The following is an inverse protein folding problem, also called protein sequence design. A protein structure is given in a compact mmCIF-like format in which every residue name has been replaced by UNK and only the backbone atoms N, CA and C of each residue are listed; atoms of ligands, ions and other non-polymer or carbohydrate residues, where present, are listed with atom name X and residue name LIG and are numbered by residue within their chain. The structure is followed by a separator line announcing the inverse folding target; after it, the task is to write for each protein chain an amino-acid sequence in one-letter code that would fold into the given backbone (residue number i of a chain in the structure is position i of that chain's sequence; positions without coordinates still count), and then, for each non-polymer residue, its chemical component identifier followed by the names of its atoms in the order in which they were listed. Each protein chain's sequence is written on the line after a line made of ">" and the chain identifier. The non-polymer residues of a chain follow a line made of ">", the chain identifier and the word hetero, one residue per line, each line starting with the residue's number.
data_IF_864419438600
#
_entry.id   IF_864419438600
#
_cell.length_a   1.000
_cell.length_b   1.000
_cell.length_c   1.000
_cell.angle_alpha   90.00
_cell.angle_beta   90.00
_cell.angle_gamma   90.00
#
_symmetry.space_group_name_H-M   'P 1'
#
loop_
_entity.id
_entity.type
_entity.pdbx_description
1 polymer ?
#
# COMPACT_ATOMS: atom_id res chain seq x y z
N UNK A 1 -11.00 4.63 4.97
CA UNK A 1 -11.07 3.41 5.39
C UNK A 1 -12.88 3.01 6.17
N UNK A 2 -13.10 2.03 6.09
CA UNK A 2 -14.33 1.31 5.97
C UNK A 2 -15.14 1.48 7.61
N UNK A 3 -15.67 0.47 8.22
CA UNK A 3 -16.52 0.35 9.32
C UNK A 3 -16.26 -0.99 9.68
N UNK A 4 -15.43 -1.85 8.86
CA UNK A 4 -15.57 -2.93 9.41
C UNK A 4 -14.08 -3.37 9.14
N UNK A 5 -13.48 -3.67 10.66
CA UNK A 5 -11.82 -3.47 10.79
C UNK A 5 -11.57 -5.52 10.43
N UNK A 6 -10.41 -5.25 9.86
CA UNK A 6 -10.00 -6.98 9.72
C UNK A 6 -9.12 -7.50 10.81
N UNK A 7 -8.73 -8.55 10.81
CA UNK A 7 -7.57 -9.09 11.54
C UNK A 7 -6.60 -9.30 10.87
N UNK A 8 -5.52 -9.42 11.36
CA UNK A 8 -4.07 -9.09 10.27
C UNK A 8 -2.90 -10.04 11.40
N UNK A 9 -2.52 -10.27 10.69
CA UNK A 9 -1.08 -11.11 10.85
C UNK A 9 -0.04 -10.33 10.33
N UNK A 10 1.26 -9.90 11.07
CA UNK A 10 2.46 -8.70 11.12
C UNK A 10 3.37 -10.10 11.33
N UNK A 11 4.52 -10.44 10.34
CA UNK A 11 5.78 -10.56 11.06
C UNK A 11 6.69 -9.05 10.42
N UNK A 12 7.57 -8.67 11.53
CA UNK A 12 8.24 -7.77 11.26
C UNK A 12 8.55 -6.92 12.80
N UNK A 13 9.47 -5.67 12.63
CA UNK A 13 9.83 -4.88 13.86
C UNK A 13 8.61 -4.71 14.56
N UNK A 14 8.42 -3.95 15.75
CA UNK A 14 7.93 -3.85 16.71
C UNK A 14 7.30 -2.27 16.48
N UNK A 15 8.10 -1.95 15.82
CA UNK A 15 7.82 -0.03 15.34
C UNK A 15 7.46 0.30 14.62
N UNK A 16 6.74 -0.55 13.90
CA UNK A 16 5.60 -0.60 12.73
C UNK A 16 3.89 -1.06 13.66
N UNK A 17 3.18 -0.42 13.24
CA UNK A 17 1.61 -0.79 13.64
C UNK A 17 1.40 -0.82 12.29
N UNK A 18 0.14 -1.72 11.75
CA UNK A 18 -0.57 -1.77 11.02
C UNK A 18 -1.56 -2.22 11.69
N UNK A 19 -3.22 -1.85 10.54
CA UNK A 19 -4.68 -1.72 10.99
C UNK A 19 -5.26 -1.91 9.33
N UNK A 20 -5.78 -2.82 9.68
CA UNK A 20 -6.50 -3.47 7.93
C UNK A 20 -8.19 -2.89 8.21
N UNK A 21 -8.91 -2.34 7.40
CA UNK A 21 -10.40 -1.92 7.29
C UNK A 21 -10.34 -2.63 5.93
N UNK A 22 -12.10 -3.23 5.91
CA UNK A 22 -12.62 -2.64 4.64
C UNK A 22 -12.85 -1.15 4.15
N UNK A 23 -12.58 -1.34 2.73
CA UNK A 23 -13.09 0.03 2.00
C UNK A 23 -14.07 0.96 2.09
N UNK A 24 -14.19 1.61 2.15
CA UNK A 24 -15.16 2.58 2.40
C UNK A 24 -16.40 3.14 1.65
N UNK A 25 -15.52 3.24 0.09
CA UNK A 25 -16.66 4.14 -0.74
C UNK A 25 -16.19 2.84 -1.97
N UNK A 26 -15.72 1.92 -1.52
CA UNK A 26 -15.03 0.94 -2.76
C UNK A 26 -15.12 -0.57 -2.42
N UNK A 27 -15.20 -1.46 -3.31
CA UNK A 27 -14.83 -3.26 -2.85
C UNK A 27 -13.38 -2.86 -2.24
N UNK A 28 -13.06 -4.01 -1.66
CA UNK A 28 -11.63 -4.14 -1.51
C UNK A 28 -11.18 -3.67 0.27
N UNK A 29 -9.73 -3.63 0.75
CA UNK A 29 -9.56 -2.91 1.84
C UNK A 29 -8.51 -2.00 1.33
N UNK A 30 -8.48 -1.51 2.67
CA UNK A 30 -7.30 0.02 3.41
C UNK A 30 -6.81 -0.45 4.45
N UNK A 31 -5.50 -0.38 4.09
CA UNK A 31 -4.71 -0.31 5.31
C UNK A 31 -3.93 0.99 5.56
N UNK A 32 -3.71 1.08 7.05
CA UNK A 32 -2.99 2.04 7.53
C UNK A 32 -1.76 1.35 8.38
N UNK A 33 -0.53 1.78 7.46
CA UNK A 33 0.65 1.39 8.32
C UNK A 33 1.51 2.51 9.04
N UNK A 34 1.98 2.83 10.41
CA UNK A 34 2.47 3.97 11.48
C UNK A 34 3.70 2.82 11.36
N UNK A 35 5.03 3.71 10.96
CA UNK A 35 6.29 3.79 11.17
C UNK A 35 6.76 4.61 11.88
N UNK A 36 7.13 3.95 13.36
CA UNK A 36 7.90 4.95 14.79
C UNK A 36 9.24 4.57 14.88
N UNK A 37 9.83 3.86 13.96
CA UNK A 37 11.49 3.93 14.11
C UNK A 37 11.80 5.28 13.16
N UNK A 38 13.08 6.58 13.39
CA UNK A 38 13.26 7.55 13.08
C UNK A 38 14.61 7.16 12.25
N UNK A 39 14.78 5.94 11.80
CA UNK A 39 16.20 5.77 10.93
C UNK A 39 15.92 4.52 9.69
N UNK A 40 14.58 3.85 9.76
CA UNK A 40 14.67 2.73 9.01
C UNK A 40 13.36 2.66 8.29
N UNK A 41 13.66 2.64 7.08
CA UNK A 41 11.85 2.54 6.10
C UNK A 41 11.86 1.78 6.24
N UNK A 42 10.43 1.01 5.85
CA UNK A 42 10.07 -0.21 5.84
C UNK A 42 9.47 -0.71 4.66
N UNK A 43 9.46 -1.88 4.12
CA UNK A 43 9.02 -2.10 2.88
C UNK A 43 8.15 -3.39 3.50
N UNK A 44 6.96 -3.03 3.60
CA UNK A 44 5.79 -3.54 3.68
C UNK A 44 5.14 -4.48 2.60
N UNK A 45 4.75 -5.71 2.70
CA UNK A 45 4.10 -6.66 1.65
C UNK A 45 2.87 -7.02 2.47
N UNK A 46 1.72 -7.10 1.54
CA UNK A 46 0.54 -7.64 1.66
C UNK A 46 0.39 -8.91 1.32
N UNK A 47 -0.18 -9.73 1.86
CA UNK A 47 -0.81 -11.21 1.36
C UNK A 47 -2.16 -11.54 2.25
N UNK A 48 -3.18 -11.94 1.57
CA UNK A 48 -4.40 -12.56 2.13
C UNK A 48 -4.73 -14.32 1.82
N UNK A 49 -4.82 -14.84 2.98
CA UNK A 49 -5.16 -16.36 3.14
C UNK A 49 -6.11 -16.65 2.10
N UNK A 50 -7.05 -16.14 1.55
CA UNK A 50 -7.93 -16.51 0.56
C UNK A 50 -8.14 -15.71 -0.50
N UNK A 51 -7.14 -15.52 -0.84
CA UNK A 51 -7.16 -14.74 -2.93
C UNK A 51 -6.79 -16.25 -3.32
N UNK A 52 -7.65 -16.77 -4.44
CA UNK A 52 -8.18 -17.83 -4.82
C UNK A 52 -6.98 -16.93 -6.34
N UNK A 53 -6.52 -16.29 -6.04
CA UNK A 53 -5.52 -15.53 -7.46
C UNK A 53 -5.64 -16.81 -8.38
N UNK A 54 -7.01 -16.25 -9.34
CA UNK A 54 -6.90 -17.11 -10.58
C UNK A 54 -5.33 -16.59 -11.60
N UNK A 55 -4.53 -16.27 -10.74
CA UNK A 55 -3.29 -16.12 -11.02
C UNK A 55 -2.40 -16.98 -10.80
N UNK A 56 -1.64 -17.95 -11.49
CA UNK A 56 -0.70 -18.83 -10.69
C UNK A 56 0.88 -17.99 -10.17
N UNK A 57 0.76 -17.61 -9.25
CA UNK A 57 1.75 -16.76 -8.88
C UNK A 57 3.10 -17.91 -8.27
N UNK A 58 3.77 -18.62 -9.28
CA UNK A 58 4.79 -19.33 -8.72
C UNK A 58 5.98 -18.60 -8.28
N UNK A 59 6.08 -18.30 -7.36
CA UNK A 59 7.66 -17.68 -6.84
C UNK A 59 8.80 -18.65 -7.40
N UNK A 60 9.44 -18.16 -8.30
CA UNK A 60 11.00 -18.52 -8.84
C UNK A 60 11.71 -18.62 -7.84
N UNK A 61 11.88 -19.90 -7.26
CA UNK A 61 13.60 -20.31 -6.43
C UNK A 61 14.42 -20.15 -7.56
N UNK A 62 15.19 -19.54 -7.11
CA UNK A 62 16.71 -19.40 -7.79
C UNK A 62 17.28 -20.85 -8.01
N UNK A 63 17.49 -21.96 -9.07
CA UNK A 63 18.04 -22.84 -9.60
C UNK A 63 18.80 -22.54 -11.05
N UNK A 64 20.02 -22.08 -10.41
CA UNK A 64 21.00 -22.49 -11.30
C UNK A 64 20.70 -23.70 -12.23
N UNK A 65 20.41 -23.57 -13.53
CA UNK A 65 20.95 -24.58 -14.73
C UNK A 65 20.07 -24.76 -15.90
N UNK A 66 20.52 -24.20 -17.18
CA UNK A 66 20.02 -24.98 -18.24
C UNK A 66 19.00 -24.35 -19.12
N UNK A 67 19.62 -23.80 -20.19
CA UNK A 67 19.13 -23.63 -21.51
C UNK A 67 17.97 -24.67 -22.33
N UNK A 68 16.60 -23.46 -22.58
CA UNK A 68 15.75 -23.62 -24.05
C UNK A 68 15.38 -23.06 -24.14
N UNK A 69 15.67 -22.43 -25.69
CA UNK A 69 14.86 -21.22 -26.37
C UNK A 69 13.50 -21.46 -26.20
N UNK A 70 12.32 -20.70 -26.17
CA UNK A 70 10.81 -20.48 -26.65
C UNK A 70 10.53 -19.39 -26.86
N UNK A 71 10.23 -18.90 -28.04
CA UNK A 71 8.92 -18.25 -28.59
C UNK A 71 8.25 -17.14 -28.37
N UNK A 72 8.75 -16.09 -28.37
CA UNK A 72 7.76 -14.32 -28.34
C UNK A 72 6.53 -15.34 -28.55
N UNK A 73 5.55 -15.26 -27.50
CA UNK A 73 4.32 -14.48 -27.54
C UNK A 73 4.05 -13.08 -27.17
N UNK A 74 2.98 -12.62 -27.78
CA UNK A 74 2.89 -11.08 -28.31
C UNK A 74 2.07 -10.42 -27.01
N UNK A 75 2.10 -9.69 -26.80
CA UNK A 75 1.80 -9.29 -25.19
C UNK A 75 0.03 -9.20 -25.43
N UNK A 76 -0.37 -9.98 -24.04
CA UNK A 76 -1.17 -9.83 -23.29
C UNK A 76 -0.96 -8.29 -22.55
N UNK A 77 -1.53 -7.23 -22.76
CA UNK A 77 -1.42 -6.16 -21.54
C UNK A 77 -1.97 -6.69 -20.06
N UNK A 78 -0.84 -7.42 -19.63
CA UNK A 78 -1.14 -7.71 -17.85
C UNK A 78 -1.71 -6.27 -17.35
N UNK A 79 -3.19 -6.29 -17.23
CA UNK A 79 -3.73 -5.18 -16.35
C UNK A 79 -2.70 -5.48 -15.43
N UNK A 80 -1.85 -4.48 -14.73
CA UNK A 80 -1.11 -4.41 -13.47
C UNK A 80 -2.02 -3.94 -12.75
N UNK A 81 -2.61 -4.93 -11.90
CA UNK A 81 -3.37 -4.02 -10.58
C UNK A 81 -2.78 -3.14 -9.66
N UNK A 82 -3.20 -1.90 -9.77
CA UNK A 82 -2.77 -0.81 -9.16
C UNK A 82 -3.50 -0.44 -7.50
N UNK A 83 -2.37 0.05 -6.40
CA UNK A 83 -3.44 -0.23 -5.61
C UNK A 83 -2.64 1.64 -5.35
N UNK A 84 -3.75 2.22 -4.64
CA UNK A 84 -3.59 3.86 -4.35
C UNK A 84 -3.03 3.85 -2.99
N UNK A 85 -1.96 4.88 -2.91
CA UNK A 85 -0.78 5.18 -1.30
C UNK A 85 -0.94 6.97 -1.23
N UNK A 86 -1.57 6.88 -0.08
CA UNK A 86 -1.32 8.25 0.75
C UNK A 86 -0.47 8.73 1.67
N UNK A 87 1.16 9.01 1.68
CA UNK A 87 2.39 8.93 2.27
C UNK A 87 1.88 10.41 3.32
N UNK A 88 1.66 10.15 4.56
CA UNK A 88 1.66 11.54 5.06
C UNK A 88 2.85 12.06 6.26
N UNK A 89 3.42 12.76 5.58
CA UNK A 89 5.06 13.07 6.41
C UNK A 89 4.86 14.16 6.64
N UNK A 90 5.99 14.77 8.47
CA UNK A 90 5.65 16.07 8.48
C UNK A 90 6.69 17.20 7.98
N UNK A 91 6.42 18.06 7.79
CA UNK A 91 6.62 19.14 7.13
C UNK A 91 8.95 19.32 7.88
N UNK A 92 9.48 19.30 6.59
CA UNK A 92 11.00 19.04 6.60
C UNK A 92 11.53 18.09 8.09
N UNK A 93 10.58 16.86 8.22
CA UNK A 93 10.64 15.89 8.95
C UNK A 93 10.81 15.87 10.39
N UNK A 94 10.03 17.83 10.64
CA UNK A 94 10.04 18.19 12.08
C UNK A 94 8.64 17.13 12.54
N UNK A 95 8.48 16.49 13.82
CA UNK A 95 7.38 15.87 14.15
C UNK A 95 6.53 16.67 15.12
N UNK A 96 7.25 18.18 15.26
CA UNK A 96 6.37 19.12 16.15
C UNK A 96 5.64 20.18 15.38
N UNK A 97 6.27 20.14 13.99
CA UNK A 97 5.70 21.19 12.68
C UNK A 97 4.03 20.75 12.76
N UNK A 98 3.53 21.68 12.34
CA UNK A 98 1.99 22.01 12.27
C UNK A 98 1.29 21.96 11.31
N UNK A 99 2.07 21.70 10.50
CA UNK A 99 2.05 21.55 8.69
C UNK A 99 2.57 20.20 8.37
N UNK A 100 1.58 19.48 7.62
CA UNK A 100 1.43 18.04 6.94
C UNK A 100 1.96 17.70 5.33
N UNK A 101 2.07 16.76 4.92
CA UNK A 101 2.81 16.68 3.63
C UNK A 101 1.90 15.49 3.00
N UNK A 102 0.75 15.27 2.38
CA UNK A 102 0.31 14.58 1.09
C UNK A 102 1.16 13.96 0.32
N UNK A 103 1.64 12.84 0.17
CA UNK A 103 2.63 12.49 -0.88
C UNK A 103 3.53 13.69 -0.93
N UNK A 104 4.16 14.30 -0.27
CA UNK A 104 5.12 15.55 -0.68
C UNK A 104 4.45 16.96 -0.90
N UNK A 105 3.39 16.97 -0.67
CA UNK A 105 2.29 18.24 -1.09
C UNK A 105 2.56 18.72 0.14
N UNK A 106 1.95 20.07 0.38
CA UNK A 106 1.83 20.83 1.71
C UNK A 106 0.16 20.44 1.55
N UNK A 107 -0.50 19.83 2.65
CA UNK A 107 -2.13 19.32 2.52
C UNK A 107 -2.33 20.70 4.00
N UNK A 108 -2.94 21.86 3.02
CA UNK A 108 -3.26 22.81 3.37
C UNK A 108 -4.91 23.30 2.93
N UNK A 109 -5.99 23.81 3.72
CA UNK A 109 -6.81 24.35 3.22
C UNK A 109 -6.75 25.61 2.53
N UNK A 110 -7.19 26.04 1.19
CA UNK A 110 -7.01 27.46 0.70
C UNK A 110 -7.91 28.50 1.57
N UNK A 111 -7.76 30.02 1.39
CA UNK A 111 -7.94 30.81 1.96
C UNK A 111 -10.12 30.62 2.61
N UNK A 112 -10.64 29.76 1.86
CA UNK A 112 -12.21 30.22 2.47
C UNK A 112 -12.31 28.45 2.77
N UNK A 113 -11.29 27.92 3.21
CA UNK A 113 -11.30 26.92 4.19
C UNK A 113 -11.54 25.72 3.41
N UNK A 114 -12.11 25.46 2.43
CA UNK A 114 -11.89 24.30 1.43
C UNK A 114 -10.58 23.26 1.72
N UNK A 115 -11.79 22.06 1.78
CA UNK A 115 -10.80 20.82 1.91
C UNK A 115 -10.09 20.51 0.30
N UNK A 116 -8.74 20.46 0.22
CA UNK A 116 -8.55 19.90 -1.31
C UNK A 116 -8.96 18.63 -1.48
N UNK A 117 -8.54 18.21 -2.89
CA UNK A 117 -8.39 16.74 -3.37
C UNK A 117 -7.06 16.16 -2.61
N UNK A 118 -7.51 14.80 -2.00
CA UNK A 118 -6.25 14.09 -1.61
C UNK A 118 -6.16 13.37 -2.89
N UNK A 119 -4.77 13.21 -3.35
CA UNK A 119 -4.48 12.71 -4.57
C UNK A 119 -3.67 11.78 -4.35
N UNK A 120 -3.74 10.30 -4.87
CA UNK A 120 -2.51 9.37 -4.48
C UNK A 120 -1.57 9.29 -5.76
N UNK A 121 -0.74 8.39 -4.66
CA UNK A 121 0.38 7.63 -5.39
C UNK A 121 -0.55 6.57 -6.10
N UNK A 122 -0.36 6.10 -7.44
CA UNK A 122 -0.71 4.75 -8.08
C UNK A 122 0.57 4.10 -7.92
N UNK A 123 0.70 2.86 -7.33
CA UNK A 123 1.70 2.14 -7.18
C UNK A 123 1.16 0.79 -7.88
N UNK A 124 2.14 -0.45 -8.58
CA UNK A 124 2.05 -1.94 -8.49
C UNK A 124 1.67 -2.39 -7.72
N UNK A 125 0.46 -3.04 -7.53
CA UNK A 125 0.23 -3.75 -6.34
C UNK A 125 1.25 -5.22 -6.09
N UNK A 126 2.09 -5.74 -6.82
CA UNK A 126 3.34 -6.58 -6.46
C UNK A 126 4.48 -5.90 -5.97
N UNK A 127 4.50 -4.44 -5.85
CA UNK A 127 5.81 -3.60 -5.12
C UNK A 127 5.45 -3.61 -4.01
N UNK A 128 6.08 -3.48 -3.01
CA UNK A 128 5.90 -3.62 -1.75
C UNK A 128 5.84 -1.76 -1.18
N UNK A 129 4.76 -1.62 -0.05
CA UNK A 129 4.74 -0.41 0.26
C UNK A 129 5.79 0.06 1.08
N UNK A 130 6.27 1.09 0.24
CA UNK A 130 7.36 2.01 1.23
C UNK A 130 7.25 2.73 2.69
N UNK A 131 7.34 2.62 3.32
CA UNK A 131 7.23 3.22 4.97
C UNK A 131 8.58 3.78 5.13
N UNK A 132 8.32 5.58 5.00
CA UNK A 132 9.26 6.40 5.09
C UNK A 132 9.28 6.30 6.88
N UNK A 133 10.48 6.49 7.44
CA UNK A 133 10.92 6.93 8.56
C UNK A 133 9.76 8.34 9.60
N UNK A 134 9.11 7.70 10.56
CA UNK A 134 8.38 8.81 11.19
C UNK A 134 7.09 9.13 10.43
N UNK A 135 6.39 8.22 9.50
CA UNK A 135 5.63 8.96 8.77
C UNK A 135 4.51 7.81 8.89
N UNK A 136 3.13 8.06 7.89
CA UNK A 136 1.92 7.06 7.75
C UNK A 136 1.94 6.99 6.71
N UNK A 137 1.36 5.65 6.57
CA UNK A 137 1.03 5.68 5.10
C UNK A 137 -0.46 4.77 4.97
N UNK A 138 -1.22 5.29 4.15
CA UNK A 138 -2.70 4.71 3.84
C UNK A 138 -2.73 4.17 2.76
N UNK A 139 -3.02 2.92 2.48
CA UNK A 139 -3.01 2.05 1.01
C UNK A 139 -4.01 1.24 0.81
N UNK A 140 -4.85 1.96 -0.24
CA UNK A 140 -6.08 1.67 -0.65
C UNK A 140 -5.60 0.08 -1.76
N UNK A 141 -6.21 -0.90 -1.52
CA UNK A 141 -6.00 -2.14 -2.58
C UNK A 141 -8.02 -2.25 -3.07
N UNK A 142 -7.99 -2.00 -4.19
CA UNK A 142 -9.18 -2.03 -4.69
C UNK A 142 -9.55 -3.61 -5.63
N UNK A 143 -10.64 -3.83 -5.86
CA UNK A 143 -10.89 -4.99 -6.52
C UNK A 143 -10.37 -6.50 -5.77
N UNK A 144 -9.38 -6.47 -4.58
CA UNK A 144 -9.61 -7.46 -3.51
C UNK A 144 -10.26 -8.55 -3.00
N UNK A 145 -10.98 -9.59 -3.21
CA UNK A 145 -11.75 -10.14 -2.95
C UNK A 145 -11.40 -10.44 -0.95
N UNK A 146 -12.22 -9.93 -0.62
CA UNK A 146 -12.28 -10.24 0.66
C UNK A 146 -13.75 -10.51 1.51
N UNK A 147 -14.01 -11.89 1.98
CA UNK A 147 -15.02 -12.11 2.46
C UNK A 147 -16.05 -11.30 3.16
N UNK A 148 -15.27 -11.07 4.18
CA UNK A 148 -15.79 -9.80 4.91
C UNK A 148 -16.13 -8.43 5.32
N UNK A 149 -15.67 -8.04 3.35
CA UNK A 149 -15.77 -6.79 2.80
C UNK A 149 -16.96 -7.16 1.58
N UNK A 150 -17.52 -7.66 1.52
CA UNK A 150 -18.56 -7.94 0.65
C UNK A 150 -20.39 -7.68 1.40
#
# INVERSE_FOLDING_TARGET
>A
MGRNALSKSFSGTKKLRAYAHCSKASSGITLLLINLDGNTTVQARVSTENTTSNGTWTMHHHRTHRTKISRVSRGSKVERHTRDEYHLTAKDGDLHSQTMLLNGKILTVNSSGVIPSFEPIKVSQSDPITVAPFSIVFAHIANITVPACM
#
